data_IF_200127788692
#
_entry.id   IF_200127788692
#
_cell.length_a   1.000
_cell.length_b   1.000
_cell.length_c   1.000
_cell.angle_alpha   90.00
_cell.angle_beta   90.00
_cell.angle_gamma   90.00
#
_symmetry.space_group_name_H-M   'P 1'
#
loop_
_entity.id
_entity.type
_entity.pdbx_description
1 polymer ?
#
# COMPACT_ATOMS: atom_id res chain seq x y z
N UNK A 1 -4.58 45.95 9.69
CA UNK A 1 -5.04 44.02 10.25
C UNK A 1 -4.32 43.35 8.86
N UNK A 2 -3.10 42.40 9.48
CA UNK A 2 -2.01 41.66 8.66
C UNK A 2 -2.87 40.88 7.25
N UNK A 3 -2.41 41.49 6.27
CA UNK A 3 -2.96 40.74 5.06
C UNK A 3 -1.84 39.13 5.65
N UNK A 4 -2.60 38.30 6.21
CA UNK A 4 -1.71 36.85 5.80
C UNK A 4 -2.11 35.44 5.25
N UNK A 5 -2.71 35.74 3.74
CA UNK A 5 -3.57 35.40 2.82
C UNK A 5 -2.80 34.55 1.99
N UNK A 6 -1.72 34.97 1.79
CA UNK A 6 -0.20 34.35 0.51
C UNK A 6 -0.16 33.24 0.83
N UNK A 7 0.43 33.26 2.37
CA UNK A 7 1.20 31.55 2.55
C UNK A 7 0.95 30.33 2.70
N UNK A 8 -0.81 30.42 2.71
CA UNK A 8 -1.53 29.22 3.02
C UNK A 8 -1.61 29.06 1.54
N UNK A 9 -2.17 28.72 0.63
CA UNK A 9 -2.21 28.89 -0.81
C UNK A 9 -0.88 28.05 -1.40
N UNK A 10 0.04 28.91 -1.26
CA UNK A 10 1.97 28.32 -1.49
C UNK A 10 1.77 26.55 -0.72
N UNK A 11 1.68 26.55 0.68
CA UNK A 11 1.96 25.38 1.22
C UNK A 11 1.07 23.93 0.21
N UNK A 12 -0.36 24.52 -0.17
CA UNK A 12 -0.88 23.88 -0.81
C UNK A 12 -0.84 22.85 -2.10
N UNK A 13 -0.21 23.87 -2.69
CA UNK A 13 0.31 23.66 -3.72
C UNK A 13 1.30 22.46 -3.58
N UNK A 14 2.56 22.54 -2.73
CA UNK A 14 3.96 22.22 -2.96
C UNK A 14 3.53 20.51 -2.12
N UNK A 15 2.38 20.18 -1.27
CA UNK A 15 2.00 18.96 -0.79
C UNK A 15 1.30 18.21 -2.28
N UNK A 16 1.19 18.95 -3.31
CA UNK A 16 0.04 17.72 -4.23
C UNK A 16 1.02 18.17 -5.45
N UNK A 17 2.30 18.79 -5.35
CA UNK A 17 2.88 18.47 -6.66
C UNK A 17 4.54 17.06 -5.83
N UNK A 18 4.54 17.77 -4.68
CA UNK A 18 5.26 16.26 -3.76
C UNK A 18 4.61 14.94 -3.87
N UNK A 19 3.60 14.54 -3.98
CA UNK A 19 2.75 13.28 -4.41
C UNK A 19 2.55 12.79 -5.40
N UNK A 20 3.04 13.75 -6.85
CA UNK A 20 3.16 13.40 -8.24
C UNK A 20 4.09 12.55 -8.65
N UNK A 21 5.09 11.94 -8.42
CA UNK A 21 6.11 10.99 -8.88
C UNK A 21 6.57 9.65 -7.72
N UNK A 22 5.43 9.03 -6.92
CA UNK A 22 6.25 7.90 -6.31
C UNK A 22 6.44 7.02 -7.68
N UNK A 23 7.46 6.30 -7.49
CA UNK A 23 8.23 5.50 -8.75
C UNK A 23 7.04 4.51 -9.06
N UNK A 24 6.47 3.83 -10.05
CA UNK A 24 5.81 3.03 -9.94
C UNK A 24 6.61 1.84 -9.63
N UNK A 25 6.09 0.89 -8.65
CA UNK A 25 6.63 -0.20 -8.16
C UNK A 25 7.08 -1.29 -9.41
N UNK A 26 8.52 -1.68 -9.35
CA UNK A 26 9.04 -2.35 -10.17
C UNK A 26 9.06 -3.88 -9.98
N UNK A 27 8.65 -4.73 -10.57
CA UNK A 27 9.07 -6.36 -10.26
C UNK A 27 7.52 -6.95 -9.46
N UNK A 28 7.36 -8.02 -8.50
CA UNK A 28 6.37 -8.42 -7.72
C UNK A 28 5.44 -7.75 -7.63
N UNK A 29 6.00 -6.21 -7.02
CA UNK A 29 5.29 -5.89 -6.33
C UNK A 29 4.63 -4.57 -7.24
N UNK A 30 4.64 -4.62 -8.65
CA UNK A 30 3.70 -3.67 -9.53
C UNK A 30 2.86 -4.43 -9.44
N UNK A 31 1.87 -5.34 -9.18
CA UNK A 31 0.76 -5.81 -9.08
C UNK A 31 0.24 -5.25 -7.29
N UNK A 32 0.59 -4.29 -6.89
CA UNK A 32 -0.09 -3.75 -5.61
C UNK A 32 0.08 -2.19 -5.76
N UNK A 33 -0.95 -1.91 -5.24
CA UNK A 33 -0.92 0.20 -4.93
C UNK A 33 -1.40 0.51 -3.75
N UNK A 34 -0.46 1.54 -3.00
CA UNK A 34 -1.09 2.33 -1.90
C UNK A 34 -2.47 2.62 -1.42
N UNK A 35 -3.16 1.74 -0.69
CA UNK A 35 -5.00 2.17 -0.57
C UNK A 35 -5.27 0.54 -0.52
N UNK A 36 -4.84 -0.23 -1.44
CA UNK A 36 -5.14 -1.54 -1.52
C UNK A 36 -5.54 -2.24 -0.52
N UNK A 37 -6.79 -2.88 -0.22
CA UNK A 37 -6.69 -3.71 0.98
C UNK A 37 -6.14 -5.46 0.21
N UNK A 38 -5.50 -6.01 1.07
CA UNK A 38 -5.01 -7.27 0.91
C UNK A 38 -4.66 -7.77 2.74
N UNK A 39 -4.79 -9.65 2.03
CA UNK A 39 -4.18 -10.99 3.35
C UNK A 39 -2.69 -10.62 3.31
N UNK A 40 -1.75 -10.88 4.13
CA UNK A 40 -1.00 -11.23 4.53
C UNK A 40 -0.99 -12.83 5.22
N UNK A 41 -0.63 -13.70 4.38
CA UNK A 41 -0.48 -15.13 5.26
C UNK A 41 1.09 -15.32 5.67
N UNK A 42 1.07 -15.73 7.00
CA UNK A 42 2.56 -15.93 7.34
C UNK A 42 2.67 -17.47 6.93
N UNK A 43 3.64 -18.32 6.17
CA UNK A 43 3.81 -19.30 5.44
C UNK A 43 5.08 -19.91 6.49
N UNK A 44 5.55 -19.27 7.67
CA UNK A 44 6.88 -19.39 8.32
C UNK A 44 7.84 -18.75 7.99
N UNK A 45 8.55 -19.19 7.09
CA UNK A 45 10.36 -18.91 6.09
C UNK A 45 9.92 -17.57 5.48
N UNK A 46 8.44 -17.50 5.27
CA UNK A 46 8.02 -16.20 3.81
C UNK A 46 6.60 -15.31 3.80
N UNK A 47 6.42 -15.05 3.38
CA UNK A 47 4.74 -14.62 3.12
C UNK A 47 4.17 -14.63 1.48
N UNK A 48 2.87 -14.78 2.19
CA UNK A 48 2.47 -14.83 0.81
C UNK A 48 1.31 -13.19 1.14
N UNK A 49 1.21 -12.59 -0.22
CA UNK A 49 0.35 -11.23 -0.34
C UNK A 49 -0.73 -11.91 -0.76
N UNK A 50 -2.08 -11.65 -0.29
CA UNK A 50 -3.67 -12.00 -1.82
C UNK A 50 -4.15 -10.81 -1.61
N UNK A 51 -4.57 -10.90 -2.76
CA UNK A 51 -5.49 -9.30 -3.46
C UNK A 51 -6.51 -10.33 -4.06
N UNK A 52 -7.64 -9.32 -3.62
CA UNK A 52 -9.27 -10.35 -4.19
C UNK A 52 -10.38 -9.40 -4.97
N UNK A 53 -10.42 -10.29 -6.92
CA UNK A 53 -10.92 -9.94 -7.43
C UNK A 53 -12.58 -9.35 -6.83
N UNK A 54 -12.84 -8.31 -5.89
CA UNK A 54 -14.22 -8.30 -5.05
C UNK A 54 -14.09 -7.83 -3.44
N UNK A 55 -15.31 -7.59 -3.03
CA UNK A 55 -15.26 -7.16 -1.72
C UNK A 55 -15.10 -8.67 -1.07
N UNK A 56 -13.92 -8.39 0.24
CA UNK A 56 -13.56 -9.72 0.74
C UNK A 56 -12.96 -9.19 1.83
N UNK A 57 -13.34 -9.68 3.05
CA UNK A 57 -12.61 -9.34 4.07
C UNK A 57 -11.18 -9.76 4.46
N UNK A 58 -10.43 -8.53 4.59
CA UNK A 58 -8.89 -8.59 4.18
C UNK A 58 -8.35 -8.22 5.19
N UNK A 59 -7.24 -8.76 5.81
CA UNK A 59 -6.24 -8.34 6.95
C UNK A 59 -5.55 -6.63 7.16
N UNK A 60 -5.48 -6.42 5.93
CA UNK A 60 -4.36 -4.89 6.09
C UNK A 60 -4.90 -4.54 5.18
N UNK A 61 -3.99 -3.17 4.80
CA UNK A 61 -4.37 -2.12 4.33
C UNK A 61 -2.25 -1.79 3.28
N UNK A 62 -2.49 -2.00 2.52
CA UNK A 62 -0.94 -1.21 1.51
C UNK A 62 -0.95 -0.33 2.04
N UNK A 63 0.12 0.53 2.87
CA UNK A 63 0.04 2.15 2.85
C UNK A 63 1.32 3.11 1.80
N UNK A 64 2.90 1.89 1.67
CA UNK A 64 3.36 2.43 0.44
C UNK A 64 4.13 0.77 -0.35
N UNK A 65 4.90 0.70 -1.38
CA UNK A 65 4.82 0.72 -2.11
C UNK A 65 6.27 0.62 -2.28
N UNK A 66 7.33 0.43 -2.24
CA UNK A 66 8.71 0.61 -2.28
C UNK A 66 9.52 0.01 -3.88
N UNK A 67 10.90 -0.45 -4.02
CA UNK A 67 11.20 -0.68 -5.08
C UNK A 67 11.65 -2.57 -4.32
N UNK A 68 11.81 -2.68 -3.11
CA UNK A 68 12.05 -4.13 -2.86
C UNK A 68 11.53 -4.17 -0.93
N UNK A 69 10.49 -3.68 -1.02
CA UNK A 69 9.79 -3.86 0.43
C UNK A 69 8.14 -3.26 0.06
N UNK A 70 7.57 -3.67 0.81
CA UNK A 70 5.87 -3.01 0.79
C UNK A 70 5.94 -2.93 2.40
N UNK A 71 4.96 -1.79 2.40
CA UNK A 71 4.58 -1.32 3.80
C UNK A 71 2.74 -1.81 4.17
N UNK A 72 2.49 -2.11 5.18
CA UNK A 72 1.27 -3.19 5.12
C UNK A 72 0.47 -2.51 6.73
N UNK A 73 -0.17 -1.85 6.80
CA UNK A 73 -1.19 -1.47 8.22
C UNK A 73 -2.08 -2.63 8.37
N UNK A 74 -2.04 -3.81 9.66
CA UNK A 74 -3.11 -4.25 10.00
C UNK A 74 -4.44 -3.68 9.85
N UNK A 75 -5.32 -4.63 10.10
CA UNK A 75 -6.95 -3.86 10.31
C UNK A 75 -7.34 -3.18 11.29
N UNK A 76 -6.45 -3.31 12.87
CA UNK A 76 -7.01 -2.61 13.64
C UNK A 76 -5.84 -1.50 13.52
N UNK A 77 -5.91 -0.99 12.93
CA UNK A 77 -4.64 -0.18 12.68
C UNK A 77 -3.83 0.14 13.68
N UNK A 78 -2.86 -0.72 14.34
CA UNK A 78 -2.12 -0.79 15.43
C UNK A 78 -0.83 -0.60 14.53
N UNK A 79 -0.66 -1.56 14.08
CA UNK A 79 0.90 -1.97 13.37
C UNK A 79 0.92 -2.28 12.13
N UNK A 80 2.17 -1.47 11.92
CA UNK A 80 2.64 -0.76 10.37
C UNK A 80 3.94 -1.85 10.39
N UNK A 81 3.87 -2.75 9.44
CA UNK A 81 5.06 -3.88 9.14
C UNK A 81 5.53 -3.52 7.70
N UNK A 82 6.65 -3.07 7.98
CA UNK A 82 7.83 -3.34 6.56
C UNK A 82 7.65 -5.20 6.05
N UNK A 83 7.68 -5.60 4.77
CA UNK A 83 7.61 -6.40 4.20
C UNK A 83 8.41 -6.35 2.84
N UNK A 84 10.15 -6.94 3.45
CA UNK A 84 10.77 -6.37 2.43
C UNK A 84 9.99 -7.99 1.30
N UNK A 85 10.87 -8.09 -0.08
CA UNK A 85 10.65 -8.76 -1.45
C UNK A 85 11.30 -9.83 -1.15
N UNK A 86 12.26 -10.58 -0.66
CA UNK A 86 13.00 -11.29 -0.37
C UNK A 86 12.24 -12.21 0.46
N UNK A 87 11.20 -11.97 1.69
CA UNK A 87 10.84 -12.62 2.36
C UNK A 87 9.26 -12.69 1.61
N UNK A 88 9.25 -12.60 0.74
CA UNK A 88 7.89 -12.93 -0.43
C UNK A 88 7.71 -13.87 -0.64
N UNK A 89 7.02 -14.78 -0.97
CA UNK A 89 7.17 -15.97 -1.64
C UNK A 89 6.26 -15.29 -2.70
N UNK A 90 5.20 -15.12 -3.06
CA UNK A 90 3.94 -14.79 -3.80
C UNK A 90 3.20 -13.78 -3.42
N UNK A 91 2.28 -13.08 -4.46
CA UNK A 91 1.60 -12.41 -4.88
C UNK A 91 0.58 -13.11 -5.04
N UNK A 92 -0.53 -13.18 -4.42
CA UNK A 92 -1.95 -13.95 -5.35
C UNK A 92 -2.80 -13.39 -5.63
N UNK A 93 -3.32 -13.09 -6.71
CA UNK A 93 -4.74 -12.36 -7.06
C UNK A 93 -6.23 -13.50 -7.41
N UNK A 94 -6.72 -13.79 -5.91
CA UNK A 94 -8.16 -14.33 -5.94
C UNK A 94 -8.99 -13.89 -6.69
N UNK A 95 -9.68 -14.28 -7.79
CA UNK A 95 -10.80 -14.45 -8.09
C UNK A 95 -11.94 -14.91 -7.28
N UNK A 96 -13.05 -14.25 -6.99
CA UNK A 96 -14.15 -14.81 -6.37
C UNK A 96 -14.86 -15.28 -6.99
N UNK A 97 -15.28 -16.41 -7.10
CA UNK A 97 -17.02 -16.54 -8.05
C UNK A 97 -18.02 -16.19 -7.33
N UNK A 98 -18.46 -14.94 -7.65
CA UNK A 98 -19.64 -14.57 -7.22
C UNK A 98 -20.23 -15.32 -8.26
N UNK A 99 -21.24 -16.52 -7.32
CA UNK A 99 -22.84 -16.91 -7.68
C UNK A 99 -23.93 -16.09 -7.97
#
# INVERSE_FOLDING_TARGET
MKKLIPIFVLVGVAVVYGAQEAPKPKGIFSMLTAGQSVDLKNEGAAYTICTYDGDAPTSHTVLEVGEDYVVLRDISGVTETAVPVYSVKSIEKVKLKLE
#
